data_IF_530733424527
#
_entry.id   IF_530733424527
#
_cell.length_a   1.000
_cell.length_b   1.000
_cell.length_c   1.000
_cell.angle_alpha   90.00
_cell.angle_beta   90.00
_cell.angle_gamma   90.00
#
_symmetry.space_group_name_H-M   'P 1'
#
loop_
_entity.id
_entity.type
_entity.pdbx_description
1 polymer ?
#
# COMPACT_ATOMS: atom_id res chain seq x y z
N UNK A 1 -23.04 10.30 4.76
CA UNK A 1 -23.93 11.08 4.10
C UNK A 1 -23.34 11.67 2.89
N UNK A 2 -22.05 12.42 2.59
CA UNK A 2 -21.19 12.72 1.38
C UNK A 2 -21.12 11.91 0.44
N UNK A 3 -20.43 10.39 0.85
CA UNK A 3 -20.16 9.54 -0.14
C UNK A 3 -21.63 8.67 -0.82
N UNK A 4 -22.50 9.07 -0.29
CA UNK A 4 -23.55 7.85 -0.44
C UNK A 4 -24.23 8.85 -1.28
N UNK A 5 -24.27 10.30 -1.21
CA UNK A 5 -25.16 11.47 -2.33
C UNK A 5 -24.17 11.08 -3.86
N UNK A 6 -22.82 11.16 -3.07
CA UNK A 6 -22.00 11.28 -4.61
C UNK A 6 -22.04 9.46 -5.52
N UNK A 7 -22.55 8.58 -4.82
CA UNK A 7 -22.82 7.43 -5.22
C UNK A 7 -24.54 6.97 -6.10
N UNK A 8 -25.19 7.70 -5.36
CA UNK A 8 -26.20 7.77 -5.71
C UNK A 8 -26.44 8.95 -7.02
N UNK A 9 -25.69 10.03 -7.10
CA UNK A 9 -25.52 10.87 -8.72
C UNK A 9 -25.02 9.97 -9.77
N UNK A 10 -23.81 9.73 -9.01
CA UNK A 10 -22.91 9.02 -10.42
C UNK A 10 -23.92 7.46 -11.05
N UNK A 11 -24.65 6.73 -9.98
CA UNK A 11 -25.49 6.41 -10.30
C UNK A 11 -26.77 6.53 -11.65
N UNK A 12 -27.30 7.49 -11.11
CA UNK A 12 -27.86 8.45 -11.77
C UNK A 12 -27.17 8.41 -13.00
N UNK A 13 -26.10 8.89 -13.21
CA UNK A 13 -25.27 9.65 -14.60
C UNK A 13 -25.08 8.55 -15.38
N UNK A 14 -25.42 7.07 -15.10
CA UNK A 14 -24.85 5.71 -15.88
C UNK A 14 -24.20 5.70 -15.70
N UNK A 15 -22.86 5.62 -14.53
CA UNK A 15 -21.77 4.68 -14.57
C UNK A 15 -21.61 3.21 -14.39
N UNK A 16 -22.44 3.04 -13.94
CA UNK A 16 -22.93 1.26 -14.14
C UNK A 16 -23.17 0.80 -15.52
N UNK A 17 -23.09 1.64 -16.45
CA UNK A 17 -23.45 0.84 -17.26
C UNK A 17 -22.21 0.95 -18.95
N UNK A 18 -21.03 1.54 -17.91
CA UNK A 18 -19.96 1.39 -18.60
C UNK A 18 -18.54 0.83 -17.59
N UNK A 19 -18.11 0.33 -18.78
CA UNK A 19 -16.12 -0.53 -18.16
C UNK A 19 -15.64 1.07 -17.92
N UNK A 20 -14.90 1.03 -16.50
CA UNK A 20 -14.39 1.56 -16.19
C UNK A 20 -12.71 1.07 -17.15
N UNK A 21 -12.01 2.29 -17.33
CA UNK A 21 -10.61 1.81 -17.65
C UNK A 21 -9.79 0.90 -16.90
N UNK A 22 -8.80 0.32 -17.42
CA UNK A 22 -8.66 -1.22 -16.65
C UNK A 22 -7.65 -0.46 -15.23
N UNK A 23 -6.85 1.08 -15.54
CA UNK A 23 -6.04 1.25 -14.68
C UNK A 23 -6.89 1.94 -13.35
N UNK A 24 -8.62 2.22 -13.66
CA UNK A 24 -9.23 3.03 -13.03
C UNK A 24 -9.89 4.69 -13.79
N UNK A 25 -10.72 4.68 -13.20
CA UNK A 25 -11.18 6.04 -13.87
C UNK A 25 -10.12 7.06 -13.45
N UNK A 26 -9.81 7.78 -14.22
CA UNK A 26 -9.08 9.45 -14.29
C UNK A 26 -9.11 9.56 -13.21
N UNK A 27 -10.41 10.64 -12.97
CA UNK A 27 -10.97 11.30 -12.22
C UNK A 27 -10.82 10.52 -10.35
N UNK A 28 -10.55 9.26 -10.34
CA UNK A 28 -10.50 9.20 -9.11
C UNK A 28 -8.99 8.78 -8.63
N UNK A 29 -8.24 8.79 -9.88
CA UNK A 29 -6.62 8.76 -9.71
C UNK A 29 -6.17 9.96 -9.50
N UNK A 30 -6.66 11.35 -10.47
CA UNK A 30 -6.20 12.46 -9.91
C UNK A 30 -6.29 12.97 -8.55
N UNK A 31 -7.80 12.32 -7.76
CA UNK A 31 -8.33 12.39 -6.39
C UNK A 31 -7.64 12.08 -5.60
N UNK A 32 -7.42 10.85 -5.93
CA UNK A 32 -6.26 10.08 -5.30
C UNK A 32 -4.68 10.66 -4.83
N UNK A 33 -4.25 11.08 -5.86
CA UNK A 33 -2.98 11.87 -5.90
C UNK A 33 -3.01 13.12 -4.83
N UNK A 34 -3.86 13.50 -5.38
CA UNK A 34 -4.51 14.88 -4.61
C UNK A 34 -4.43 14.80 -3.06
N UNK A 35 -5.62 13.45 -2.85
CA UNK A 35 -5.69 13.40 -1.32
C UNK A 35 -4.23 13.08 -0.68
N UNK A 36 -3.04 12.23 -1.01
CA UNK A 36 -2.10 11.42 -0.39
C UNK A 36 -1.31 13.28 -0.52
N UNK A 37 -1.33 14.09 -1.43
CA UNK A 37 -0.30 15.35 -0.82
C UNK A 37 -0.99 15.98 -0.08
N UNK A 38 -2.36 16.27 0.01
CA UNK A 38 -3.01 16.86 0.91
C UNK A 38 -2.80 16.34 2.38
N UNK A 39 -2.78 15.20 2.63
CA UNK A 39 -3.16 14.70 3.85
C UNK A 39 -1.61 13.66 4.36
N UNK A 40 -0.52 13.72 3.69
CA UNK A 40 0.51 13.18 3.92
C UNK A 40 1.93 13.82 3.33
N UNK A 41 1.50 14.77 2.10
CA UNK A 41 2.35 15.58 1.98
C UNK A 41 3.77 14.94 0.87
N UNK A 42 3.06 13.95 0.53
CA UNK A 42 3.97 13.28 -0.59
C UNK A 42 3.17 13.45 -2.16
N UNK A 43 4.47 13.64 -3.25
CA UNK A 43 3.92 13.35 -4.56
C UNK A 43 3.65 11.82 -5.19
N UNK A 44 2.65 11.61 -5.52
CA UNK A 44 3.00 10.35 -6.01
C UNK A 44 1.47 10.87 -7.61
N UNK A 45 1.98 10.70 -8.75
CA UNK A 45 1.25 10.92 -9.80
C UNK A 45 0.45 10.12 -10.12
N UNK A 46 -0.57 10.41 -10.56
CA UNK A 46 -2.12 9.96 -10.80
C UNK A 46 -2.08 8.07 -11.64
N UNK A 47 -0.90 8.24 -12.50
CA UNK A 47 -1.12 6.93 -13.00
C UNK A 47 -0.61 5.50 -11.70
N UNK A 48 0.46 6.24 -10.76
CA UNK A 48 0.21 5.25 -9.60
C UNK A 48 -0.34 4.84 -8.94
N UNK A 49 -1.72 5.59 -9.03
CA UNK A 49 -2.72 5.45 -7.98
C UNK A 49 -3.82 4.20 -8.50
N UNK A 50 -3.63 3.44 -8.05
CA UNK A 50 -4.86 2.24 -8.57
C UNK A 50 -5.74 2.23 -7.80
N UNK A 51 -6.85 2.01 -8.10
CA UNK A 51 -8.30 1.91 -7.42
C UNK A 51 -8.30 0.35 -6.97
N UNK A 52 -8.67 0.17 -5.99
CA UNK A 52 -8.49 -1.34 -5.66
C UNK A 52 -9.77 -1.48 -4.24
N UNK A 53 -10.68 -2.63 -4.31
CA UNK A 53 -11.94 -3.33 -3.44
C UNK A 53 -11.23 -3.17 -2.09
N UNK A 54 -10.85 -2.27 -1.07
CA UNK A 54 -10.80 -2.02 -0.24
C UNK A 54 -8.95 -2.53 -0.37
N UNK A 55 -8.05 -2.47 0.96
CA UNK A 55 -7.26 -2.35 0.99
C UNK A 55 -6.23 -3.42 1.07
N UNK A 56 -7.41 -4.95 1.39
CA UNK A 56 -7.07 -6.37 1.11
C UNK A 56 -6.94 -6.99 0.01
N UNK A 57 -7.46 -6.27 -1.42
CA UNK A 57 -7.32 -6.53 -2.67
C UNK A 57 -5.95 -5.61 -2.83
N UNK A 58 -5.50 -4.39 -2.31
CA UNK A 58 -4.38 -4.13 -2.48
C UNK A 58 -3.12 -4.78 -1.63
N UNK A 59 -3.35 -5.51 -0.55
CA UNK A 59 -2.29 -6.25 -0.18
C UNK A 59 -2.23 -7.23 -0.75
N UNK A 60 -3.30 -8.28 -1.34
CA UNK A 60 -3.04 -9.41 -2.26
C UNK A 60 -2.17 -8.97 -3.39
N UNK A 61 -2.71 -8.10 -4.25
CA UNK A 61 -1.78 -8.13 -5.60
C UNK A 61 -0.16 -7.13 -5.60
N UNK A 62 -0.07 -6.77 -4.56
CA UNK A 62 1.10 -6.06 -3.75
C UNK A 62 1.86 -7.26 -3.68
N UNK A 63 1.55 -8.33 -2.83
CA UNK A 63 2.09 -9.51 -2.06
C UNK A 63 2.46 -10.49 -3.54
N UNK A 64 1.78 -10.47 -4.29
CA UNK A 64 1.36 -11.47 -5.53
C UNK A 64 2.62 -10.99 -6.64
N UNK A 65 3.02 -9.64 -7.02
CA UNK A 65 3.78 -8.55 -6.77
C UNK A 65 4.67 -8.68 -7.03
N UNK A 66 5.53 -8.54 -5.43
CA UNK A 66 6.67 -8.21 -4.63
C UNK A 66 7.12 -9.40 -4.61
N UNK A 67 6.94 -11.24 -4.99
CA UNK A 67 7.10 -12.91 -4.70
C UNK A 67 7.71 -13.04 -6.08
N UNK A 68 7.27 -12.27 -7.39
CA UNK A 68 7.97 -12.46 -8.20
C UNK A 68 8.54 -11.32 -9.16
N UNK A 69 8.74 -10.23 -8.22
CA UNK A 69 9.81 -9.04 -8.80
C UNK A 69 11.48 -9.69 -8.94
N UNK A 70 11.40 -10.37 -7.98
CA UNK A 70 12.66 -10.97 -7.89
C UNK A 70 12.72 -12.28 -7.42
N UNK A 71 13.32 -13.06 -8.37
CA UNK A 71 13.50 -14.72 -7.84
C UNK A 71 14.46 -14.79 -6.55
N UNK A 72 15.37 -14.18 -6.45
CA UNK A 72 15.82 -14.24 -4.97
C UNK A 72 15.61 -13.87 -3.80
N UNK A 73 14.39 -12.77 -3.84
CA UNK A 73 13.40 -12.35 -2.58
C UNK A 73 12.03 -12.85 -2.62
N UNK A 74 12.14 -14.43 -2.12
CA UNK A 74 10.87 -14.95 -2.28
C UNK A 74 10.34 -14.88 -1.19
N UNK A 75 10.59 -13.85 -0.17
CA UNK A 75 9.61 -13.69 1.63
C UNK A 75 9.17 -12.53 1.94
N UNK A 76 8.18 -12.48 2.34
CA UNK A 76 8.01 -11.17 2.57
C UNK A 76 8.10 -11.11 4.24
N UNK A 77 8.20 -10.00 4.67
CA UNK A 77 8.84 -9.79 6.27
C UNK A 77 7.22 -8.81 6.76
N UNK A 78 6.81 -9.36 7.63
CA UNK A 78 5.93 -8.45 8.72
C UNK A 78 6.26 -7.95 9.72
N UNK A 79 5.98 -6.71 10.35
CA UNK A 79 6.17 -6.34 11.12
C UNK A 79 5.19 -6.47 12.02
N UNK A 80 4.93 -7.37 13.10
CA UNK A 80 4.10 -7.55 14.01
C UNK A 80 3.67 -6.97 15.19
N UNK A 81 2.57 -6.66 15.91
CA UNK A 81 1.45 -7.05 15.86
C UNK A 81 0.90 -7.24 13.88
N UNK A 82 0.05 -7.79 13.60
CA UNK A 82 -0.64 -7.50 11.75
C UNK A 82 -1.56 -8.00 12.00
N UNK A 83 -2.30 -7.47 10.77
CA UNK A 83 -3.66 -8.16 10.41
C UNK A 83 -3.86 -9.50 9.99
N UNK A 84 -4.06 -10.74 10.27
CA UNK A 84 -4.08 -12.06 10.48
C UNK A 84 -4.25 -12.56 9.00
N UNK A 85 -5.54 -12.16 8.26
CA UNK A 85 -5.72 -12.01 7.13
C UNK A 85 -4.62 -12.03 6.01
N UNK A 86 -3.87 -11.20 6.27
CA UNK A 86 -3.25 -10.17 5.12
C UNK A 86 -2.08 -11.83 5.49
N UNK A 87 -1.10 -12.62 6.45
CA UNK A 87 -0.71 -13.52 5.96
C UNK A 87 -1.39 -14.70 5.94
N UNK A 88 -2.62 -15.04 6.01
CA UNK A 88 -3.36 -15.99 5.38
C UNK A 88 -3.44 -15.93 3.80
N UNK A 89 -3.44 -14.89 3.38
CA UNK A 89 -3.20 -14.22 1.56
C UNK A 89 -2.28 -15.28 0.83
N UNK A 90 -0.74 -14.85 1.87
CA UNK A 90 0.40 -15.39 1.42
C UNK A 90 0.34 -17.25 1.64
N UNK A 91 -0.46 -17.59 2.70
CA UNK A 91 -0.26 -19.08 2.81
C UNK A 91 -1.58 -19.54 1.58
N UNK A 92 -2.42 -18.49 1.53
CA UNK A 92 -3.24 -19.31 0.00
C UNK A 92 -2.58 -19.33 -1.40
N UNK A 93 -1.43 -18.69 -1.69
CA UNK A 93 -0.50 -18.22 -2.43
C UNK A 93 0.56 -18.86 -2.56
N UNK A 94 0.40 -19.87 -1.81
CA UNK A 94 1.86 -20.63 -1.30
C UNK A 94 3.11 -19.69 -1.07
N UNK A 95 3.26 -18.22 -0.92
CA UNK A 95 4.15 -17.70 -0.24
C UNK A 95 5.00 -17.65 0.93
N UNK A 96 5.94 -17.34 1.10
CA UNK A 96 6.79 -17.24 2.55
C UNK A 96 6.59 -15.94 3.07
N UNK A 97 6.86 -16.26 4.64
CA UNK A 97 6.93 -14.93 5.07
C UNK A 97 7.69 -14.99 6.33
N UNK A 98 7.93 -14.16 6.64
CA UNK A 98 8.60 -14.27 8.42
C UNK A 98 8.13 -12.77 8.95
N UNK A 99 8.32 -12.89 10.63
CA UNK A 99 7.66 -12.12 11.52
C UNK A 99 8.80 -11.92 12.52
N UNK A 100 8.52 -10.52 12.58
CA UNK A 100 9.06 -9.91 14.12
C UNK A 100 7.85 -9.12 15.25
N UNK A 101 7.79 -9.50 16.41
CA UNK A 101 6.91 -7.84 17.19
C UNK A 101 7.86 -7.22 17.27
N UNK A 102 7.60 -5.85 16.94
CA UNK A 102 7.64 -4.71 16.99
C UNK A 102 7.93 -4.32 18.75
N UNK A 103 7.56 -4.56 20.02
CA UNK A 103 6.74 -4.43 20.88
C UNK A 103 9.02 -4.44 21.57
N UNK A 104 9.44 -4.94 21.38
CA UNK A 104 10.76 -5.54 21.95
C UNK A 104 11.72 -5.10 20.88
N UNK A 105 11.66 -4.02 19.95
CA UNK A 105 12.03 -3.49 19.29
C UNK A 105 11.98 -1.80 18.75
N UNK A 106 11.10 -1.17 19.55
CA UNK A 106 11.48 -0.03 19.22
C UNK A 106 12.34 1.10 19.33
N UNK A 107 12.09 2.23 18.26
CA UNK A 107 13.38 2.96 18.35
C UNK A 107 14.69 2.43 18.22
N UNK A 108 15.54 2.76 18.24
CA UNK A 108 16.85 2.71 17.56
C UNK A 108 17.16 0.97 17.57
N UNK A 109 16.73 0.06 18.14
CA UNK A 109 16.49 -1.74 18.00
C UNK A 109 16.31 -1.77 17.19
N UNK A 110 14.96 -1.25 16.36
CA UNK A 110 14.22 -1.23 15.21
C UNK A 110 15.54 -1.71 14.36
N UNK A 111 16.57 -1.29 13.92
CA UNK A 111 17.32 -1.14 12.68
C UNK A 111 18.29 -2.18 12.76
N UNK A 112 18.87 -3.14 13.77
CA UNK A 112 19.28 -3.80 14.36
C UNK A 112 18.56 -5.39 13.95
N UNK A 113 17.30 -5.02 14.31
CA UNK A 113 16.60 -5.82 14.38
C UNK A 113 15.97 -6.21 12.35
N UNK A 114 15.43 -4.94 11.53
CA UNK A 114 15.25 -5.13 10.59
C UNK A 114 16.71 -5.97 9.19
N UNK A 115 17.77 -5.31 9.88
CA UNK A 115 19.42 -5.60 9.15
C UNK A 115 19.48 -7.00 9.67
N UNK A 116 18.85 -7.67 10.84
CA UNK A 116 18.86 -9.36 10.97
C UNK A 116 18.38 -10.05 9.78
N UNK A 117 17.20 -9.05 9.31
CA UNK A 117 16.15 -10.29 8.29
C UNK A 117 16.79 -9.72 7.15
N UNK A 118 17.07 -8.10 6.33
CA UNK A 118 17.37 -7.30 5.18
C UNK A 118 18.58 -8.34 4.89
N UNK A 119 19.61 -8.48 5.84
CA UNK A 119 20.96 -8.85 5.23
C UNK A 119 21.22 -10.34 4.46
N UNK A 120 19.89 -11.49 5.02
CA UNK A 120 19.64 -12.39 4.32
C UNK A 120 19.41 -12.69 2.58
N UNK A 121 19.38 -11.40 1.70
CA UNK A 121 18.85 -11.31 0.41
C UNK A 121 17.68 -11.54 0.27
N UNK A 122 16.71 -12.29 0.96
CA UNK A 122 15.85 -13.36 0.59
C UNK A 122 14.26 -11.96 0.63
N UNK A 123 14.27 -10.95 1.34
CA UNK A 123 13.15 -10.68 2.06
C UNK A 123 12.56 -9.52 0.42
N UNK A 124 11.74 -9.77 0.38
CA UNK A 124 11.20 -8.80 -1.04
C UNK A 124 10.53 -7.70 -0.69
N UNK A 125 9.26 -7.69 0.90
CA UNK A 125 8.94 -6.69 1.10
C UNK A 125 8.48 -6.72 2.93
N UNK A 126 8.40 -5.42 2.92
CA UNK A 126 8.37 -4.89 4.34
C UNK A 126 6.80 -4.25 5.13
N UNK A 127 5.69 -5.63 5.45
CA UNK A 127 4.27 -4.79 5.61
C UNK A 127 4.25 -4.72 6.79
N UNK A 128 3.45 -3.40 7.13
CA UNK A 128 2.70 -2.86 8.43
C UNK A 128 1.69 -2.12 8.09
N UNK A 129 1.03 -1.66 9.26
CA UNK A 129 0.09 -1.02 9.27
C UNK A 129 0.11 0.42 10.12
N UNK A 130 -0.27 1.05 10.45
CA UNK A 130 0.52 2.84 10.57
C UNK A 130 -0.43 3.43 10.38
N UNK A 131 -2.15 3.84 11.65
CA UNK A 131 -1.66 3.08 13.04
C UNK A 131 -2.07 1.78 12.79
N UNK A 132 -1.46 0.69 14.21
CA UNK A 132 -1.66 -0.66 13.88
C UNK A 132 -2.85 -1.07 14.03
N UNK A 133 -3.33 -1.86 13.51
CA UNK A 133 -4.55 -3.33 13.88
C UNK A 133 -3.79 -4.38 14.00
N UNK A 134 -3.81 -5.06 15.63
CA UNK A 134 -4.80 -4.43 16.45
C UNK A 134 -4.26 -3.89 18.11
N UNK A 135 -2.46 -3.54 17.82
CA UNK A 135 -2.24 -3.00 19.13
C UNK A 135 -2.53 -1.58 18.74
N UNK A 136 -3.01 -0.85 17.83
CA UNK A 136 -3.03 0.94 17.87
C UNK A 136 -1.91 1.59 17.86
N UNK A 137 -0.46 0.84 17.98
CA UNK A 137 0.96 1.51 17.73
C UNK A 137 1.34 2.12 16.36
N UNK A 138 1.26 3.65 16.84
CA UNK A 138 1.67 4.45 15.71
C UNK A 138 3.00 4.49 16.00
N UNK A 139 4.10 3.91 14.65
CA UNK A 139 5.14 4.04 14.23
C UNK A 139 5.35 5.77 14.32
N UNK A 140 6.65 6.11 15.33
CA UNK A 140 7.30 7.15 15.01
C UNK A 140 7.89 7.59 13.78
N UNK A 141 8.27 8.68 13.66
CA UNK A 141 9.51 9.54 12.10
C UNK A 141 10.33 8.55 12.10
N UNK A 142 11.34 8.39 13.52
CA UNK A 142 12.59 8.07 13.54
C UNK A 142 12.26 6.61 12.85
N UNK A 143 11.22 5.82 13.56
CA UNK A 143 11.28 4.42 13.38
C UNK A 143 10.79 4.70 11.51
N UNK A 144 9.78 5.06 11.08
CA UNK A 144 9.71 5.42 9.62
C UNK A 144 10.71 5.63 8.63
N UNK A 145 11.92 6.52 9.34
CA UNK A 145 12.89 6.64 8.43
C UNK A 145 14.12 5.84 8.56
N UNK A 146 13.91 5.03 9.77
CA UNK A 146 15.04 3.36 9.86
C UNK A 146 14.30 2.45 9.04
N UNK A 147 13.30 2.51 8.84
CA UNK A 147 12.26 1.69 7.44
C UNK A 147 12.77 2.08 6.33
N UNK A 148 12.37 3.06 5.89
CA UNK A 148 12.46 3.38 4.64
C UNK A 148 14.26 3.62 4.22
N UNK A 149 15.27 3.93 4.85
CA UNK A 149 16.12 3.75 4.75
C UNK A 149 16.87 2.47 4.57
N UNK A 150 16.76 1.06 5.19
CA UNK A 150 16.68 0.48 5.18
C UNK A 150 16.18 -0.55 3.57
N UNK A 151 14.67 -0.07 3.78
CA UNK A 151 14.35 -0.36 2.36
C UNK A 151 14.88 -0.14 1.19
N UNK A 152 15.48 1.13 0.78
CA UNK A 152 16.26 1.52 -0.56
C UNK A 152 17.73 0.93 -0.30
N UNK A 153 17.96 0.84 0.92
CA UNK A 153 19.30 0.15 0.73
C UNK A 153 19.79 -1.36 0.18
N UNK A 154 18.26 -2.13 0.69
CA UNK A 154 18.15 -3.52 0.51
C UNK A 154 17.63 -3.72 -0.20
N UNK A 155 16.97 -2.87 -1.21
CA UNK A 155 16.31 -2.91 -2.85
C UNK A 155 14.77 -3.40 -2.22
N UNK A 156 14.34 -3.41 -0.84
CA UNK A 156 13.12 -4.49 -0.37
C UNK A 156 11.83 -2.87 -0.48
N UNK A 157 10.83 -3.29 -0.97
CA UNK A 157 9.18 -2.33 -1.19
C UNK A 157 8.94 -2.69 -0.15
N UNK A 158 8.63 -1.33 0.89
CA UNK A 158 7.72 -1.18 1.83
C UNK A 158 6.33 -1.23 1.63
N UNK A 159 5.28 -2.09 2.32
CA UNK A 159 3.71 -2.16 2.11
C UNK A 159 3.17 -1.47 3.20
N UNK A 160 2.87 -0.19 3.11
CA UNK A 160 2.41 0.65 4.51
C UNK A 160 1.06 0.81 4.00
N UNK A 161 0.47 -0.35 5.21
CA UNK A 161 -1.12 -0.46 5.25
C UNK A 161 -1.99 0.85 6.43
N UNK A 162 -2.09 1.62 5.33
CA UNK A 162 -3.33 2.96 5.84
C UNK A 162 -4.48 3.04 6.45
N UNK A 163 -5.03 1.81 6.50
CA UNK A 163 -6.47 1.13 6.74
C UNK A 163 -6.92 2.28 7.47
N UNK A 164 -6.21 2.56 8.90
CA UNK A 164 -6.75 3.17 9.60
C UNK A 164 -5.81 4.95 9.37
N UNK A 165 -6.20 5.21 8.75
CA UNK A 165 -5.14 6.72 8.12
C UNK A 165 -6.05 7.49 8.70
N UNK A 166 -4.89 8.44 9.25
CA UNK A 166 -5.19 9.66 10.30
C UNK A 166 -6.17 9.60 11.33
N UNK A 167 -5.86 8.13 12.00
CA UNK A 167 -6.72 7.93 13.57
C UNK A 167 -5.64 7.76 14.23
N UNK A 168 -4.68 8.77 14.29
CA UNK A 168 -3.70 9.00 15.60
C UNK A 168 -4.18 10.06 16.56
N UNK A 169 -5.10 9.97 17.19
CA UNK A 169 -5.73 10.91 17.97
C UNK A 169 -5.05 11.85 18.87
N UNK A 170 -4.02 11.43 18.74
CA UNK A 170 -2.79 12.49 19.63
C UNK A 170 -3.07 13.98 19.29
N UNK A 171 -2.98 13.55 17.47
CA UNK A 171 -2.69 14.78 16.94
C UNK A 171 -4.07 14.99 15.90
N UNK A 172 -4.31 16.11 15.22
CA UNK A 172 -5.66 16.62 15.00
C UNK A 172 -4.62 16.35 12.95
N UNK A 173 -4.86 15.44 12.35
CA UNK A 173 -4.39 15.23 11.00
C UNK A 173 -5.56 15.43 9.80
N UNK A 174 -6.73 16.31 10.19
CA UNK A 174 -8.22 16.43 9.15
C UNK A 174 -7.91 17.37 8.54
N UNK A 175 -6.70 18.41 8.97
CA UNK A 175 -6.29 19.18 7.75
C UNK A 175 -5.98 19.15 6.65
N UNK A 176 -6.34 19.26 5.22
CA UNK A 176 -5.72 18.97 4.06
C UNK A 176 -4.77 20.30 3.57
N UNK A 177 -3.64 19.67 3.27
CA UNK A 177 -2.59 20.84 2.94
C UNK A 177 -1.51 21.69 4.30
N UNK A 178 -1.98 21.69 4.98
CA UNK A 178 -1.68 21.96 6.59
C UNK A 178 -0.77 20.63 7.19
N UNK A 179 0.35 21.47 8.03
CA UNK A 179 0.80 20.44 9.32
C UNK A 179 -0.24 20.12 10.63
N UNK A 180 0.27 19.18 11.74
CA UNK A 180 0.86 17.94 10.98
C UNK A 180 0.18 16.67 10.28
N UNK A 181 0.88 16.29 9.20
CA UNK A 181 0.57 15.31 8.10
C UNK A 181 0.50 14.36 8.81
N UNK A 182 -0.47 12.86 8.62
CA UNK A 182 0.15 11.22 8.15
C UNK A 182 1.67 11.06 8.49
N UNK A 183 2.02 10.66 9.57
CA UNK A 183 3.75 10.41 9.31
C UNK A 183 3.43 8.96 8.53
N UNK A 184 4.65 8.79 7.29
CA UNK A 184 4.89 7.93 5.94
C UNK A 184 6.06 7.57 6.17
N UNK A 185 6.18 5.96 5.76
CA UNK A 185 7.66 5.82 5.54
C UNK A 185 7.94 6.21 4.26
N UNK A 186 6.64 6.77 2.98
CA UNK A 186 7.14 7.80 2.48
C UNK A 186 8.26 9.18 1.82
N UNK A 187 8.16 9.35 3.15
CA UNK A 187 9.20 10.86 3.10
C UNK A 187 10.60 10.39 3.03
N UNK A 188 11.03 8.69 3.42
CA UNK A 188 12.05 8.42 3.82
C UNK A 188 12.69 7.55 2.84
N UNK A 189 11.83 6.98 1.99
CA UNK A 189 12.33 6.24 0.37
C UNK A 189 11.32 6.14 -0.62
N UNK A 190 11.95 6.25 -1.94
CA UNK A 190 10.92 5.63 -3.05
C UNK A 190 10.49 4.13 -3.84
N UNK A 191 10.81 3.39 -2.23
CA UNK A 191 10.36 2.12 -2.39
C UNK A 191 9.29 1.34 -1.51
N UNK A 192 7.87 2.18 -1.84
CA UNK A 192 6.70 2.34 -1.58
C UNK A 192 5.23 1.88 -2.03
N UNK A 193 4.66 1.40 -1.26
CA UNK A 193 3.00 1.37 -1.62
C UNK A 193 1.99 1.45 -0.42
N UNK A 194 1.39 2.63 -0.32
CA UNK A 194 0.45 3.21 0.11
C UNK A 194 -0.79 2.32 -0.22
N UNK A 195 -1.43 1.60 1.15
CA UNK A 195 -2.41 1.29 1.21
C UNK A 195 -3.71 2.32 1.75
N UNK A 196 -3.99 2.77 1.20
CA UNK A 196 -5.44 3.89 1.36
C UNK A 196 -6.93 2.99 1.09
N UNK A 197 -7.42 3.06 2.32
CA UNK A 197 -8.91 2.79 2.17
C UNK A 197 -10.16 3.74 3.36
N UNK A 198 -10.98 3.45 2.38
CA UNK A 198 -12.20 4.22 2.90
C UNK A 198 -13.27 3.71 4.18
N UNK A 199 -12.51 2.53 4.23
CA UNK A 199 -13.42 1.62 5.22
C UNK A 199 -13.35 2.38 6.71
N UNK A 200 -12.41 3.02 7.24
CA UNK A 200 -12.13 3.29 8.47
C UNK A 200 -12.33 4.82 8.52
N UNK A 201 -11.55 5.78 7.98
CA UNK A 201 -11.76 6.67 8.50
C UNK A 201 -12.76 7.68 7.60
N UNK A 202 -13.26 6.74 6.74
CA UNK A 202 -14.35 7.51 6.04
C UNK A 202 -16.05 6.72 6.51
N UNK A 203 -15.93 6.03 6.89
CA UNK A 203 -16.85 4.60 7.86
C UNK A 203 -17.82 4.35 7.05
N UNK A 204 -17.07 3.87 5.73
CA UNK A 204 -17.35 2.97 4.36
C UNK A 204 -17.08 2.26 3.97
N UNK A 205 -16.78 0.99 5.28
CA UNK A 205 -16.56 -0.09 4.27
C UNK A 205 -17.41 -0.82 4.04
N UNK A 206 -18.68 -0.71 4.03
CA UNK A 206 -19.34 -1.86 2.86
C UNK A 206 -19.02 -1.75 1.49
N UNK A 207 -18.43 -0.34 1.21
CA UNK A 207 -18.62 0.32 -0.13
C UNK A 207 -17.01 -0.35 -0.80
N UNK A 208 -16.26 -1.32 0.03
CA UNK A 208 -15.17 -1.68 -0.88
C UNK A 208 -14.08 -0.84 -1.38
N UNK A 209 -13.98 0.54 -1.06
CA UNK A 209 -13.11 1.03 -1.87
C UNK A 209 -11.75 1.49 -1.01
N UNK A 210 -10.64 1.85 -1.85
CA UNK A 210 -9.29 1.80 -1.38
C UNK A 210 -8.62 2.30 -2.63
N UNK A 211 -7.52 2.90 -2.32
CA UNK A 211 -6.51 2.66 -3.47
C UNK A 211 -5.04 2.26 -2.91
N UNK A 212 -4.33 1.89 -3.73
CA UNK A 212 -2.82 1.41 -3.57
C UNK A 212 -1.99 2.63 -4.59
N UNK A 213 -1.36 3.38 -3.78
CA UNK A 213 -0.50 4.62 -4.67
C UNK A 213 0.82 3.88 -4.13
N UNK A 214 1.20 3.96 -5.63
CA UNK A 214 2.61 3.39 -5.64
C UNK A 214 3.88 4.45 -5.96
N UNK A 215 4.74 4.61 -5.70
CA UNK A 215 6.09 5.48 -5.63
C UNK A 215 6.14 5.31 -7.51
N UNK A 216 6.27 6.93 -7.85
CA UNK A 216 6.58 6.76 -9.44
C UNK A 216 7.88 6.07 -9.43
N UNK A 217 8.80 6.24 -9.08
CA UNK A 217 9.92 5.19 -8.99
C UNK A 217 9.57 3.50 -9.33
N UNK A 218 8.80 2.64 -8.27
CA UNK A 218 8.62 1.78 -8.46
C UNK A 218 7.42 1.49 -9.08
N UNK A 219 6.51 2.24 -9.96
CA UNK A 219 5.41 2.36 -10.67
C UNK A 219 6.44 1.90 -11.76
N UNK A 220 7.24 2.89 -12.22
CA UNK A 220 8.22 2.17 -13.28
C UNK A 220 9.08 1.67 -13.60
N UNK A 221 9.37 0.89 -12.69
CA UNK A 221 10.62 0.13 -12.43
C UNK A 221 9.52 -1.36 -12.13
N UNK A 222 8.76 -1.60 -11.68
CA UNK A 222 8.09 -2.54 -11.97
C UNK A 222 7.11 -2.91 -13.20
N UNK A 223 7.18 -1.82 -13.93
CA UNK A 223 6.71 -2.33 -15.36
C UNK A 223 7.06 -2.91 -16.08
N UNK A 224 8.53 -2.50 -16.57
CA UNK A 224 9.75 -2.88 -17.07
C UNK A 224 10.05 -4.22 -16.67
N UNK A 225 10.06 -4.66 -15.53
CA UNK A 225 10.48 -5.66 -15.07
C UNK A 225 9.46 -7.07 -15.82
N UNK A 226 8.74 -6.70 -14.97
CA UNK A 226 6.92 -7.85 -16.11
C UNK A 226 6.76 -7.65 -17.52
N UNK A 227 7.10 -6.41 -18.09
CA UNK A 227 7.35 -6.77 -19.29
C UNK A 227 8.58 -7.61 -20.17
N UNK A 228 9.60 -7.73 -18.99
CA UNK A 228 10.46 -8.35 -19.47
C UNK A 228 10.48 -9.87 -19.38
N UNK A 229 9.87 -10.42 -17.88
CA UNK A 229 9.34 -11.63 -17.70
C UNK A 229 8.46 -12.43 -18.58
N UNK A 230 7.43 -11.61 -18.93
CA UNK A 230 6.48 -12.02 -19.37
C UNK A 230 6.15 -11.84 -21.05
N UNK A 231 7.10 -11.17 -21.86
CA UNK A 231 7.14 -11.71 -22.97
C UNK A 231 6.80 -10.56 -24.05
N UNK A 232 6.75 -9.06 -23.26
CA UNK A 232 5.95 -8.13 -23.75
C UNK A 232 5.36 -7.07 -23.32
N UNK A 233 5.25 -5.76 -23.63
CA UNK A 233 4.81 -4.52 -22.38
C UNK A 233 3.09 -4.66 -22.44
N UNK A 234 2.46 -5.33 -23.28
CA UNK A 234 0.96 -5.48 -23.08
C UNK A 234 0.37 -6.69 -21.56
N UNK A 235 1.12 -7.83 -21.56
CA UNK A 235 0.76 -8.84 -20.77
C UNK A 235 1.16 -8.79 -19.53
N UNK A 236 2.16 -8.18 -18.60
CA UNK A 236 2.57 -7.87 -17.53
C UNK A 236 1.02 -6.71 -16.96
N UNK A 237 0.94 -5.40 -17.56
CA UNK A 237 -0.09 -4.84 -17.37
C UNK A 237 -1.64 -5.60 -17.51
N UNK A 238 -1.68 -5.92 -18.48
CA UNK A 238 -2.55 -7.10 -18.50
C UNK A 238 -3.12 -7.69 -17.37
N UNK A 239 -2.04 -8.63 -16.99
CA UNK A 239 -2.29 -9.95 -15.93
C UNK A 239 -2.19 -9.01 -14.90
N UNK A 240 -1.33 -7.58 -13.77
CA UNK A 240 -1.60 -6.95 -12.85
C UNK A 240 -3.29 -6.60 -12.71
N UNK A 241 -3.89 -5.69 -14.20
CA UNK A 241 -5.20 -5.33 -14.54
C UNK A 241 -6.21 -6.12 -14.42
N UNK A 242 -5.84 -7.33 -15.13
CA UNK A 242 -6.98 -8.55 -14.52
C UNK A 242 -6.98 -8.64 -13.69
N UNK A 243 -5.98 -9.32 -12.90
CA UNK A 243 -6.12 -9.63 -11.33
C UNK A 243 -6.60 -8.52 -10.35
N UNK A 244 -6.51 -7.48 -10.43
CA UNK A 244 -7.03 -6.69 -10.20
C UNK A 244 -8.81 -6.28 -10.58
N UNK A 245 -9.06 -6.36 -11.69
CA UNK A 245 -10.54 -6.52 -12.22
C UNK A 245 -11.40 -7.80 -12.29
N UNK A 246 -10.77 -8.72 -12.17
CA UNK A 246 -11.28 -10.00 -11.89
C UNK A 246 -11.21 -10.28 -10.19
N UNK A 247 -10.93 -9.69 -9.51
CA UNK A 247 -11.07 -9.97 -7.50
C UNK A 247 -12.25 -8.37 -7.81
N UNK A 248 -12.33 -7.04 -8.35
CA UNK A 248 -13.50 -6.09 -8.89
C UNK A 248 -14.52 -6.09 -9.49
N UNK A 249 -14.41 -7.45 -10.25
CA UNK A 249 -16.13 -7.68 -10.37
C UNK A 249 -16.63 -9.32 -9.47
#
# INVERSE_FOLDING_TARGET
AVGVKAEVEALQNGIASLYPDINGLPALKEEASRFIKAFINVDVAPEGCVPVTGSMQGTFASFLTCSQCDEKKDTILFIDPGFPVQKQQLVVMGQKYETFDVYDYRGDKLKAKLESYLSKGNISAIVYSNPNNPSWICLKEEELRIIGELATQYDVIVLEDLAYFAMDFRQDLSKPFQAPYQPSVAHYTDHYVLLISGSKAFSYAGQRIGVSCISDKLYHRAYPGLTQRYGGGTFGTVFIHRVLYALSS
#
